data_IF_304396631858
#
_entry.id   IF_304396631858
#
_cell.length_a   1.000
_cell.length_b   1.000
_cell.length_c   1.000
_cell.angle_alpha   90.00
_cell.angle_beta   90.00
_cell.angle_gamma   90.00
#
_symmetry.space_group_name_H-M   'P 1'
#
loop_
_entity.id
_entity.type
_entity.pdbx_description
1 polymer ?
2 water ?
#
# COMPACT_ATOMS: atom_id res chain seq x y z
N UNK A 1 11.22 6.84 -11.81
CA UNK A 1 9.95 6.42 -11.24
C UNK A 1 9.79 4.89 -11.39
N UNK A 2 10.63 4.29 -12.22
CA UNK A 2 10.79 2.84 -12.26
C UNK A 2 12.25 2.53 -12.02
N UNK A 3 12.51 1.58 -11.12
CA UNK A 3 13.88 1.27 -10.73
C UNK A 3 14.02 -0.24 -10.59
N UNK A 4 15.27 -0.69 -10.72
CA UNK A 4 15.65 -2.07 -10.46
C UNK A 4 16.34 -2.09 -9.10
N UNK A 5 15.68 -2.69 -8.10
CA UNK A 5 16.20 -2.79 -6.75
C UNK A 5 16.74 -4.20 -6.54
N UNK A 6 17.95 -4.31 -6.01
CA UNK A 6 18.51 -5.58 -5.61
C UNK A 6 18.38 -5.71 -4.10
N UNK A 7 17.80 -6.83 -3.65
CA UNK A 7 17.58 -7.10 -2.24
C UNK A 7 18.44 -8.28 -1.82
N UNK A 8 19.61 -8.06 -1.21
CA UNK A 8 20.49 -9.19 -0.85
C UNK A 8 19.96 -9.98 0.33
N UNK A 9 18.87 -10.70 0.10
CA UNK A 9 18.25 -11.55 1.11
C UNK A 9 19.25 -12.55 1.66
N UNK A 10 19.52 -12.45 2.96
CA UNK A 10 20.52 -13.28 3.61
C UNK A 10 19.93 -14.24 4.64
N UNK A 11 18.62 -14.41 4.66
CA UNK A 11 17.98 -15.33 5.57
C UNK A 11 17.42 -14.69 6.82
N UNK A 12 17.85 -13.48 7.16
CA UNK A 12 17.33 -12.77 8.30
C UNK A 12 16.04 -12.07 7.97
N UNK A 13 15.55 -11.23 8.90
CA UNK A 13 14.32 -10.49 8.64
C UNK A 13 14.52 -9.48 7.50
N UNK A 14 13.54 -9.42 6.60
CA UNK A 14 13.63 -8.51 5.46
C UNK A 14 13.09 -7.12 5.77
N UNK A 15 12.28 -7.00 6.82
CA UNK A 15 11.85 -5.69 7.26
C UNK A 15 10.89 -4.99 6.33
N UNK A 16 9.96 -5.72 5.72
CA UNK A 16 8.92 -5.09 4.93
C UNK A 16 7.66 -5.96 4.96
N UNK A 17 6.52 -5.31 4.72
CA UNK A 17 5.24 -5.98 4.52
C UNK A 17 4.70 -5.58 3.15
N UNK A 18 3.90 -6.48 2.56
CA UNK A 18 3.37 -6.25 1.23
C UNK A 18 1.89 -6.59 1.18
N UNK A 19 1.18 -5.92 0.27
CA UNK A 19 -0.23 -6.20 0.00
C UNK A 19 -0.34 -6.61 -1.46
N UNK A 20 -0.87 -7.80 -1.71
CA UNK A 20 -0.98 -8.33 -3.05
C UNK A 20 -2.38 -8.20 -3.61
N UNK A 21 -2.69 -9.05 -4.58
CA UNK A 21 -3.99 -9.04 -5.23
C UNK A 21 -4.88 -10.18 -4.78
N UNK A 30 -13.19 -1.85 -8.64
CA UNK A 30 -12.94 -0.45 -8.92
C UNK A 30 -11.61 -0.20 -9.60
N UNK A 31 -10.94 0.88 -9.20
CA UNK A 31 -9.71 1.31 -9.83
C UNK A 31 -8.52 0.68 -9.10
N UNK A 32 -7.59 0.11 -9.88
CA UNK A 32 -6.37 -0.46 -9.33
C UNK A 32 -5.17 0.14 -10.05
N UNK A 33 -4.06 0.27 -9.33
CA UNK A 33 -2.76 0.57 -9.93
C UNK A 33 -1.85 -0.65 -9.80
N UNK A 34 -1.13 -1.01 -10.85
CA UNK A 34 -0.57 -2.37 -10.93
C UNK A 34 0.67 -2.58 -10.08
N UNK A 35 0.81 -3.80 -9.59
CA UNK A 35 1.96 -4.22 -8.83
C UNK A 35 1.60 -4.67 -7.43
N UNK A 36 2.59 -5.28 -6.77
CA UNK A 36 2.47 -5.66 -5.37
C UNK A 36 2.83 -4.46 -4.51
N UNK A 37 1.89 -4.02 -3.67
CA UNK A 37 2.06 -2.80 -2.89
C UNK A 37 2.86 -3.08 -1.62
N UNK A 38 3.91 -2.29 -1.42
CA UNK A 38 4.72 -2.38 -0.21
C UNK A 38 4.07 -1.46 0.84
N UNK A 39 3.51 -2.07 1.87
CA UNK A 39 2.74 -1.32 2.87
C UNK A 39 3.59 -0.82 4.02
N UNK A 40 4.57 -1.61 4.46
CA UNK A 40 5.40 -1.25 5.60
C UNK A 40 6.86 -1.53 5.27
N UNK A 41 7.74 -0.61 5.70
CA UNK A 41 9.17 -0.76 5.53
C UNK A 41 9.82 -0.31 6.83
N UNK A 42 10.47 -1.23 7.53
CA UNK A 42 11.12 -0.91 8.79
C UNK A 42 12.30 0.02 8.54
N UNK A 43 12.35 1.19 9.18
CA UNK A 43 13.51 2.07 8.98
C UNK A 43 14.81 1.35 9.34
N UNK A 44 15.79 1.50 8.47
CA UNK A 44 17.13 0.93 8.64
C UNK A 44 17.15 -0.59 8.61
N UNK A 45 16.04 -1.22 8.26
CA UNK A 45 16.03 -2.64 7.99
C UNK A 45 16.61 -2.96 6.62
N UNK A 46 16.59 -4.25 6.29
CA UNK A 46 17.22 -4.70 5.05
C UNK A 46 16.55 -4.09 3.83
N UNK A 47 15.21 -4.13 3.78
CA UNK A 47 14.50 -3.58 2.63
C UNK A 47 14.75 -2.09 2.49
N UNK A 48 14.73 -1.37 3.61
CA UNK A 48 15.01 0.07 3.56
C UNK A 48 16.41 0.34 3.04
N UNK A 49 17.42 -0.32 3.61
CA UNK A 49 18.78 -0.11 3.16
C UNK A 49 18.96 -0.51 1.71
N UNK A 50 18.15 -1.46 1.22
CA UNK A 50 18.25 -1.90 -0.17
C UNK A 50 17.61 -0.91 -1.14
N UNK A 51 16.79 0.01 -0.67
CA UNK A 51 16.18 1.03 -1.51
C UNK A 51 14.67 0.93 -1.61
N UNK A 52 14.02 -0.02 -0.97
CA UNK A 52 12.57 -0.13 -1.02
C UNK A 52 11.91 0.83 -0.03
N UNK A 53 10.73 1.32 -0.39
CA UNK A 53 10.03 2.30 0.43
C UNK A 53 8.54 2.01 0.40
N UNK A 54 7.86 2.51 1.45
CA UNK A 54 6.41 2.41 1.50
C UNK A 54 5.83 3.13 0.29
N UNK A 55 4.81 2.52 -0.32
CA UNK A 55 4.19 3.04 -1.51
C UNK A 55 4.72 2.44 -2.80
N UNK A 56 5.91 1.88 -2.77
CA UNK A 56 6.45 1.21 -3.95
C UNK A 56 5.51 0.12 -4.43
N UNK A 57 5.61 -0.20 -5.71
CA UNK A 57 4.84 -1.27 -6.33
C UNK A 57 5.80 -2.23 -7.02
N UNK A 58 5.90 -3.46 -6.52
CA UNK A 58 6.76 -4.45 -7.14
C UNK A 58 6.08 -4.93 -8.42
N UNK A 59 6.70 -4.66 -9.57
CA UNK A 59 6.16 -5.07 -10.85
C UNK A 59 6.62 -6.47 -11.25
N UNK A 60 7.87 -6.81 -10.96
CA UNK A 60 8.41 -8.10 -11.34
C UNK A 60 9.50 -8.49 -10.34
N UNK A 61 9.77 -9.79 -10.28
CA UNK A 61 10.80 -10.36 -9.41
C UNK A 61 11.65 -11.27 -10.28
N UNK A 62 12.91 -10.91 -10.48
CA UNK A 62 13.82 -11.67 -11.33
C UNK A 62 13.21 -11.96 -12.69
N UNK A 63 12.50 -10.96 -13.24
CA UNK A 63 11.89 -11.07 -14.54
C UNK A 63 10.50 -11.66 -14.55
N UNK A 64 10.05 -12.25 -13.45
CA UNK A 64 8.72 -12.81 -13.37
C UNK A 64 7.71 -11.71 -13.03
N UNK A 65 6.68 -11.58 -13.86
CA UNK A 65 5.67 -10.57 -13.65
C UNK A 65 4.83 -10.91 -12.42
N UNK A 66 4.72 -9.95 -11.50
CA UNK A 66 3.91 -10.11 -10.29
C UNK A 66 2.87 -9.00 -10.18
N UNK A 67 2.58 -8.31 -11.29
CA UNK A 67 1.55 -7.29 -11.28
C UNK A 67 0.21 -7.84 -10.79
N UNK A 68 -0.08 -9.10 -11.12
CA UNK A 68 -1.34 -9.74 -10.77
C UNK A 68 -1.18 -10.79 -9.68
N UNK A 69 -0.07 -10.77 -8.96
CA UNK A 69 0.25 -11.82 -8.02
C UNK A 69 -0.55 -11.68 -6.73
N UNK A 70 -1.04 -12.81 -6.22
CA UNK A 70 -1.64 -12.83 -4.90
C UNK A 70 -0.57 -12.56 -3.84
N UNK A 71 -1.02 -12.37 -2.60
CA UNK A 71 -0.06 -12.11 -1.52
C UNK A 71 0.93 -13.25 -1.38
N UNK A 72 0.45 -14.50 -1.41
CA UNK A 72 1.36 -15.62 -1.26
C UNK A 72 2.26 -15.76 -2.47
N UNK A 73 1.69 -15.68 -3.68
CA UNK A 73 2.50 -15.74 -4.89
C UNK A 73 3.64 -14.72 -4.83
N UNK A 74 3.36 -13.54 -4.30
CA UNK A 74 4.40 -12.52 -4.18
C UNK A 74 5.42 -12.92 -3.13
N UNK A 75 4.97 -13.47 -2.01
CA UNK A 75 5.90 -13.92 -0.97
C UNK A 75 6.78 -15.04 -1.52
N UNK A 76 6.17 -16.02 -2.18
CA UNK A 76 6.95 -17.12 -2.76
C UNK A 76 8.00 -16.60 -3.72
N UNK A 77 7.61 -15.70 -4.62
CA UNK A 77 8.55 -15.15 -5.59
C UNK A 77 9.73 -14.47 -4.88
N UNK A 78 9.46 -13.82 -3.75
CA UNK A 78 10.52 -13.11 -3.03
C UNK A 78 11.40 -14.03 -2.21
N UNK A 79 10.95 -15.26 -1.93
CA UNK A 79 11.68 -16.16 -1.07
C UNK A 79 12.21 -17.41 -1.78
N UNK A 80 11.91 -17.59 -3.06
CA UNK A 80 12.35 -18.79 -3.74
C UNK A 80 13.84 -18.73 -4.09
N UNK A 81 14.47 -19.88 -4.30
CA UNK A 81 15.91 -19.88 -4.60
C UNK A 81 16.25 -19.03 -5.81
N UNK A 82 17.37 -18.32 -5.72
CA UNK A 82 17.83 -17.46 -6.80
C UNK A 82 19.26 -17.04 -6.51
N UNK A 83 19.96 -16.64 -7.57
CA UNK A 83 21.33 -16.12 -7.40
C UNK A 83 21.30 -14.68 -6.91
N UNK A 84 20.48 -13.84 -7.53
CA UNK A 84 20.24 -12.47 -7.08
C UNK A 84 18.73 -12.27 -6.98
N UNK A 85 18.32 -11.35 -6.12
CA UNK A 85 16.93 -10.98 -5.94
C UNK A 85 16.77 -9.56 -6.49
N UNK A 86 16.40 -9.47 -7.77
CA UNK A 86 16.25 -8.20 -8.46
C UNK A 86 14.77 -7.88 -8.59
N UNK A 87 14.36 -6.73 -8.08
CA UNK A 87 12.96 -6.31 -8.08
C UNK A 87 12.79 -5.14 -9.03
N UNK A 88 11.78 -5.21 -9.89
CA UNK A 88 11.38 -4.08 -10.70
C UNK A 88 10.26 -3.33 -9.98
N UNK A 89 10.53 -2.08 -9.61
CA UNK A 89 9.65 -1.32 -8.73
C UNK A 89 9.26 0.00 -9.39
N UNK A 90 7.97 0.34 -9.30
CA UNK A 90 7.48 1.65 -9.71
C UNK A 90 7.29 2.52 -8.47
N UNK A 91 7.68 3.79 -8.59
CA UNK A 91 7.64 4.73 -7.47
C UNK A 91 7.09 6.06 -7.95
N UNK A 92 6.25 6.67 -7.11
CA UNK A 92 5.66 7.97 -7.43
C UNK A 92 6.45 9.10 -6.79
N UNK B 1 1.33 5.29 14.84
CA UNK B 1 0.63 6.55 15.08
C UNK B 1 -0.77 6.51 14.48
N UNK B 2 -1.70 7.21 15.13
CA UNK B 2 -3.09 7.27 14.70
C UNK B 2 -3.54 8.72 14.73
N UNK B 3 -4.48 9.05 13.85
CA UNK B 3 -5.07 10.38 13.85
C UNK B 3 -6.37 10.36 13.08
N UNK B 4 -7.25 11.30 13.40
CA UNK B 4 -8.54 11.43 12.74
C UNK B 4 -8.45 12.49 11.65
N UNK B 5 -8.97 12.15 10.47
CA UNK B 5 -8.88 13.00 9.29
C UNK B 5 -10.30 13.29 8.83
N UNK B 6 -10.60 14.57 8.59
CA UNK B 6 -11.90 14.99 8.08
C UNK B 6 -11.72 15.57 6.68
N UNK B 7 -12.48 15.05 5.72
CA UNK B 7 -12.41 15.59 4.36
C UNK B 7 -13.54 16.59 4.12
N UNK B 8 -13.24 17.78 3.61
CA UNK B 8 -14.31 18.77 3.36
C UNK B 8 -15.23 18.41 2.19
N UNK B 9 -14.99 17.30 1.50
CA UNK B 9 -15.84 16.82 0.41
C UNK B 9 -16.94 17.77 -0.04
N UNK B 12 -16.92 16.23 -6.78
CA UNK B 12 -15.56 16.47 -6.28
C UNK B 12 -14.78 15.20 -6.03
N UNK B 13 -13.69 15.03 -6.77
CA UNK B 13 -12.86 13.83 -6.58
C UNK B 13 -12.04 13.89 -5.29
N UNK B 14 -11.95 12.74 -4.62
CA UNK B 14 -11.19 12.68 -3.38
C UNK B 14 -9.69 12.80 -3.62
N UNK B 15 -9.22 12.34 -4.77
CA UNK B 15 -7.81 12.47 -5.09
C UNK B 15 -6.91 11.48 -4.40
N UNK B 16 -7.38 10.27 -4.14
CA UNK B 16 -6.55 9.21 -3.60
C UNK B 16 -6.95 7.88 -4.23
N UNK B 17 -6.04 6.91 -4.15
CA UNK B 17 -6.31 5.53 -4.51
C UNK B 17 -6.05 4.66 -3.29
N UNK B 18 -6.77 3.53 -3.22
CA UNK B 18 -6.61 2.60 -2.12
C UNK B 18 -6.35 1.20 -2.66
N UNK B 19 -5.72 0.38 -1.83
CA UNK B 19 -5.35 -0.98 -2.19
C UNK B 19 -5.67 -1.88 -1.00
N UNK B 20 -5.94 -3.15 -1.29
CA UNK B 20 -6.22 -4.12 -0.25
C UNK B 20 -7.69 -4.40 -0.07
N UNK B 21 -7.98 -5.20 0.96
CA UNK B 21 -9.32 -5.64 1.26
C UNK B 21 -9.40 -7.13 1.46
N UNK B 22 -10.45 -7.61 2.11
CA UNK B 22 -10.59 -9.04 2.38
C UNK B 22 -11.38 -9.74 1.28
N UNK B 33 -5.99 -10.85 6.57
CA UNK B 33 -6.63 -9.60 6.98
C UNK B 33 -5.65 -8.43 6.93
N UNK B 34 -5.02 -8.22 5.78
CA UNK B 34 -4.00 -7.16 5.69
C UNK B 34 -4.57 -5.77 5.95
N UNK B 35 -5.77 -5.50 5.47
CA UNK B 35 -6.40 -4.21 5.66
C UNK B 35 -6.41 -3.40 4.36
N UNK B 36 -6.81 -2.13 4.51
CA UNK B 36 -6.98 -1.22 3.39
C UNK B 36 -5.98 -0.08 3.56
N UNK B 37 -5.17 0.15 2.53
CA UNK B 37 -4.12 1.16 2.57
C UNK B 37 -4.33 2.17 1.46
N UNK B 38 -3.86 3.40 1.70
CA UNK B 38 -3.84 4.43 0.68
C UNK B 38 -2.58 4.23 -0.17
N UNK B 39 -2.78 3.94 -1.45
CA UNK B 39 -1.65 3.65 -2.34
C UNK B 39 -1.14 4.86 -3.09
N UNK B 40 -2.02 5.81 -3.42
CA UNK B 40 -1.61 7.02 -4.11
C UNK B 40 -2.39 8.20 -3.57
N UNK B 41 -1.72 9.35 -3.53
CA UNK B 41 -2.31 10.61 -3.08
C UNK B 41 -1.91 11.69 -4.07
N UNK B 42 -2.90 12.29 -4.74
CA UNK B 42 -2.63 13.35 -5.72
C UNK B 42 -2.06 14.57 -5.00
N UNK B 43 -0.86 15.04 -5.36
CA UNK B 43 -0.34 16.26 -4.74
C UNK B 43 -1.31 17.42 -4.91
N UNK B 44 -1.59 18.11 -3.80
CA UNK B 44 -2.47 19.27 -3.78
C UNK B 44 -3.93 18.90 -4.05
N UNK B 45 -4.28 17.61 -3.98
CA UNK B 45 -5.66 17.20 -4.04
C UNK B 45 -6.32 17.22 -2.67
N UNK B 46 -7.60 16.86 -2.65
CA UNK B 46 -8.37 16.96 -1.42
C UNK B 46 -7.79 16.05 -0.34
N UNK B 47 -7.52 14.79 -0.69
CA UNK B 47 -6.96 13.86 0.30
C UNK B 47 -5.62 14.37 0.82
N UNK B 48 -4.77 14.87 -0.08
CA UNK B 48 -3.47 15.39 0.34
C UNK B 48 -3.65 16.59 1.26
N UNK B 49 -4.53 17.52 0.89
CA UNK B 49 -4.78 18.69 1.72
C UNK B 49 -5.47 18.35 3.04
N UNK B 50 -6.04 17.17 3.16
CA UNK B 50 -6.65 16.73 4.41
C UNK B 50 -5.67 16.06 5.36
N UNK B 51 -4.46 15.76 4.89
CA UNK B 51 -3.46 15.13 5.71
C UNK B 51 -3.26 13.66 5.46
N UNK B 52 -4.00 13.07 4.53
CA UNK B 52 -3.81 11.66 4.22
C UNK B 52 -2.51 11.46 3.45
N UNK B 53 -1.85 10.32 3.69
CA UNK B 53 -0.56 10.04 3.10
C UNK B 53 -0.53 8.64 2.54
N UNK B 54 0.31 8.44 1.52
CA UNK B 54 0.57 7.10 1.02
C UNK B 54 1.06 6.21 2.16
N UNK B 55 0.54 4.99 2.22
CA UNK B 55 0.89 4.05 3.26
C UNK B 55 -0.02 4.04 4.46
N UNK B 56 -0.84 5.08 4.65
CA UNK B 56 -1.80 5.08 5.73
C UNK B 56 -2.73 3.89 5.62
N UNK B 57 -3.01 3.25 6.75
CA UNK B 57 -3.99 2.18 6.82
C UNK B 57 -5.31 2.77 7.31
N UNK B 58 -6.39 2.58 6.55
CA UNK B 58 -7.69 3.09 6.92
C UNK B 58 -8.32 2.13 7.91
N UNK B 59 -8.47 2.58 9.16
CA UNK B 59 -9.04 1.76 10.21
C UNK B 59 -10.56 1.86 10.28
N UNK B 60 -11.10 3.05 10.12
CA UNK B 60 -12.54 3.26 10.24
C UNK B 60 -12.94 4.44 9.36
N UNK B 61 -14.21 4.42 8.94
CA UNK B 61 -14.79 5.48 8.13
C UNK B 61 -16.11 5.88 8.78
N UNK B 62 -16.17 7.10 9.31
CA UNK B 62 -17.37 7.61 9.97
C UNK B 62 -17.86 6.66 11.05
N UNK B 63 -16.91 6.13 11.83
CA UNK B 63 -17.22 5.23 12.92
C UNK B 63 -17.36 3.77 12.54
N UNK B 64 -17.44 3.46 11.26
CA UNK B 64 -17.58 2.09 10.79
C UNK B 64 -16.21 1.46 10.67
N UNK B 65 -15.97 0.40 11.44
CA UNK B 65 -14.74 -0.37 11.31
C UNK B 65 -14.61 -0.92 9.90
N UNK B 66 -13.46 -0.68 9.27
CA UNK B 66 -13.18 -1.22 7.94
C UNK B 66 -11.83 -1.93 7.96
N UNK B 67 -11.35 -2.28 9.15
CA UNK B 67 -10.12 -3.06 9.24
C UNK B 67 -10.22 -4.34 8.43
N UNK B 68 -11.41 -4.94 8.36
CA UNK B 68 -11.64 -6.21 7.69
C UNK B 68 -12.60 -6.07 6.51
N UNK B 69 -12.68 -4.87 5.94
CA UNK B 69 -13.63 -4.63 4.87
C UNK B 69 -13.07 -5.05 3.52
N UNK B 70 -13.97 -5.34 2.59
CA UNK B 70 -13.57 -5.58 1.21
C UNK B 70 -13.11 -4.29 0.56
N UNK B 71 -12.40 -4.42 -0.56
CA UNK B 71 -12.05 -3.23 -1.33
C UNK B 71 -13.30 -2.48 -1.78
N UNK B 72 -14.32 -3.22 -2.21
CA UNK B 72 -15.57 -2.58 -2.64
C UNK B 72 -16.28 -1.94 -1.45
N UNK B 73 -16.24 -2.58 -0.29
CA UNK B 73 -16.85 -1.99 0.90
C UNK B 73 -16.12 -0.72 1.33
N UNK B 74 -14.79 -0.73 1.24
CA UNK B 74 -14.04 0.46 1.62
C UNK B 74 -14.36 1.62 0.68
N UNK B 75 -14.41 1.35 -0.63
CA UNK B 75 -14.79 2.38 -1.58
C UNK B 75 -16.18 2.91 -1.27
N UNK B 76 -17.13 2.01 -1.00
CA UNK B 76 -18.49 2.43 -0.75
C UNK B 76 -18.59 3.28 0.51
N UNK B 77 -17.91 2.87 1.58
CA UNK B 77 -17.95 3.64 2.82
C UNK B 77 -17.41 5.06 2.61
N UNK B 78 -16.45 5.21 1.68
CA UNK B 78 -15.84 6.52 1.48
C UNK B 78 -16.68 7.41 0.58
N UNK B 79 -17.46 6.83 -0.33
CA UNK B 79 -18.26 7.60 -1.27
C UNK B 79 -19.72 7.71 -0.86
N UNK B 80 -20.12 7.06 0.23
CA UNK B 80 -21.52 7.08 0.62
C UNK B 80 -21.90 8.45 1.18
N UNK B 81 -23.16 8.84 1.05
CA UNK B 81 -23.58 10.15 1.57
C UNK B 81 -23.41 10.23 3.09
N UNK B 82 -22.95 11.39 3.55
CA UNK B 82 -22.68 11.59 4.97
C UNK B 82 -22.67 13.08 5.26
N UNK B 83 -22.81 13.40 6.55
CA UNK B 83 -22.72 14.81 6.96
C UNK B 83 -21.31 15.34 6.81
N UNK B 84 -20.33 14.59 7.31
CA UNK B 84 -18.91 14.91 7.18
C UNK B 84 -18.14 13.61 7.04
N UNK B 85 -17.19 13.58 6.11
CA UNK B 85 -16.38 12.39 5.86
C UNK B 85 -15.21 12.39 6.82
N UNK B 86 -15.18 11.40 7.72
CA UNK B 86 -14.16 11.30 8.76
C UNK B 86 -13.52 9.93 8.70
N UNK B 87 -12.18 9.90 8.71
CA UNK B 87 -11.43 8.66 8.67
C UNK B 87 -10.51 8.55 9.89
N UNK B 88 -10.28 7.32 10.32
CA UNK B 88 -9.24 6.99 11.28
C UNK B 88 -8.17 6.21 10.54
N UNK B 89 -6.92 6.67 10.60
CA UNK B 89 -5.83 5.99 9.92
C UNK B 89 -4.68 5.71 10.87
N UNK B 90 -3.92 4.66 10.54
CA UNK B 90 -2.74 4.20 11.27
C UNK B 90 -1.56 4.30 10.29
N UNK B 91 -0.48 4.97 10.71
CA UNK B 91 0.70 5.12 9.89
C UNK B 91 1.95 4.77 10.68
N UNK B 92 2.99 4.37 9.96
CA UNK B 92 4.28 4.03 10.57
C UNK B 92 4.12 2.89 11.56
#
# INVERSE_FOLDING_TARGET
SVEEIRLPRAGGPLGLSIVGGSDHSSHPFGVQEPGVFISKVLPRGLAARSGLRVGDRILAVNGQDVRDATHQEAVSALLRPCLELSLLVRRD
SVEEIRLPRAGGPLGLSIVGGSDHSSHPFGVQEPGVFISKVLPRGLAARSGLRVGDRILAVNGQDVRDATHQEAVSALLRPCLELSLLVRRD
#
